data_IF_373255256575
#
_entry.id   IF_373255256575
#
_cell.length_a   1.000
_cell.length_b   1.000
_cell.length_c   1.000
_cell.angle_alpha   90.00
_cell.angle_beta   90.00
_cell.angle_gamma   90.00
#
_symmetry.space_group_name_H-M   'P 1'
#
loop_
_entity.id
_entity.type
_entity.pdbx_description
1 polymer ?
#
# COMPACT_ATOMS: atom_id res chain seq x y z
N UNK A 1 9.00 0.69 20.21
CA UNK A 1 9.41 0.04 19.10
C UNK A 1 7.80 0.62 17.87
N UNK A 2 8.48 0.84 16.81
CA UNK A 2 8.04 1.20 15.35
C UNK A 2 6.77 0.31 15.30
N UNK A 3 6.11 0.66 14.41
CA UNK A 3 4.13 0.12 14.20
C UNK A 3 4.58 -0.95 13.31
N UNK A 4 5.73 -0.61 12.32
CA UNK A 4 6.10 -2.02 11.71
C UNK A 4 7.50 -2.21 11.95
N UNK A 5 8.05 -2.77 12.05
CA UNK A 5 9.29 -4.05 12.43
C UNK A 5 9.75 -4.92 11.69
N UNK A 6 10.59 -4.91 10.95
CA UNK A 6 11.31 -6.06 10.11
C UNK A 6 12.73 -6.31 10.62
N UNK A 7 13.13 -7.90 11.13
CA UNK A 7 14.09 -8.34 11.18
C UNK A 7 15.02 -9.05 10.61
N UNK A 8 15.62 -8.85 9.81
CA UNK A 8 16.20 -9.88 8.22
C UNK A 8 15.26 -10.55 7.25
N UNK A 9 14.13 -9.83 7.05
CA UNK A 9 13.35 -10.50 6.66
C UNK A 9 13.19 -11.00 5.44
N UNK A 10 13.04 -12.17 5.19
CA UNK A 10 13.14 -13.27 3.78
C UNK A 10 11.64 -13.29 3.06
N UNK A 11 11.38 -13.62 2.39
CA UNK A 11 10.16 -14.58 1.34
C UNK A 11 10.68 -14.94 0.09
N UNK A 12 10.70 -16.10 0.23
CA UNK A 12 10.85 -16.55 -1.03
C UNK A 12 9.32 -17.85 -1.47
N UNK A 13 9.56 -17.51 -3.06
CA UNK A 13 8.05 -18.40 -3.55
C UNK A 13 8.78 -19.65 -4.05
N UNK A 14 8.39 -20.85 -3.76
CA UNK A 14 8.90 -22.03 -4.24
C UNK A 14 7.69 -22.57 -5.01
N UNK A 15 8.46 -22.47 -5.95
CA UNK A 15 7.06 -23.29 -7.80
C UNK A 15 7.38 -25.33 -7.19
N UNK A 16 6.63 -25.75 -7.44
CA UNK A 16 6.69 -27.61 -7.45
C UNK A 16 6.31 -27.63 -8.58
N UNK A 17 6.83 -28.86 -8.77
CA UNK A 17 6.26 -29.68 -10.05
C UNK A 17 4.98 -30.41 -9.76
N UNK A 18 4.33 -31.45 -10.47
CA UNK A 18 2.95 -31.90 -10.52
C UNK A 18 3.43 -33.06 -9.70
N UNK A 19 4.81 -33.67 -9.42
CA UNK A 19 5.15 -34.71 -8.65
C UNK A 19 5.43 -34.25 -6.85
N UNK A 20 5.44 -32.77 -6.51
CA UNK A 20 5.73 -31.89 -5.32
C UNK A 20 7.31 -31.71 -5.58
N UNK A 21 7.98 -32.21 -6.04
CA UNK A 21 9.50 -31.76 -6.26
C UNK A 21 10.11 -30.62 -6.39
N UNK A 22 10.47 -29.74 -6.08
CA UNK A 22 10.98 -28.46 -5.73
C UNK A 22 11.47 -28.00 -7.78
N UNK A 23 10.67 -27.21 -8.18
CA UNK A 23 11.45 -26.85 -9.68
C UNK A 23 11.96 -25.27 -9.71
N UNK A 24 11.72 -24.60 -9.08
CA UNK A 24 12.21 -22.94 -8.54
C UNK A 24 12.11 -22.97 -7.42
N UNK A 25 13.36 -21.72 -7.27
CA UNK A 25 13.10 -20.83 -6.01
C UNK A 25 13.04 -19.70 -6.53
N UNK A 26 11.94 -18.29 -5.98
CA UNK A 26 12.91 -17.51 -6.08
C UNK A 26 12.49 -16.16 -4.77
N UNK A 27 13.39 -15.48 -4.70
CA UNK A 27 13.36 -14.76 -3.32
C UNK A 27 12.90 -13.36 -3.76
N UNK A 28 11.78 -13.07 -3.09
CA UNK A 28 11.00 -12.00 -3.10
C UNK A 28 11.54 -10.93 -2.41
N UNK A 29 11.72 -11.23 -1.16
CA UNK A 29 12.66 -10.46 -0.30
C UNK A 29 13.88 -10.81 0.17
N UNK A 30 14.84 -10.35 0.35
CA UNK A 30 16.10 -10.79 0.91
C UNK A 30 16.83 -10.06 1.88
N UNK A 31 17.03 -10.24 3.11
CA UNK A 31 17.51 -9.47 4.07
C UNK A 31 17.12 -7.93 4.45
N UNK A 32 15.42 -8.00 4.71
CA UNK A 32 14.93 -6.33 4.99
C UNK A 32 14.48 -6.38 6.00
N UNK A 33 15.11 -4.97 6.34
CA UNK A 33 15.09 -4.19 8.00
C UNK A 33 14.87 -2.30 7.80
N UNK A 34 13.32 -2.82 8.56
CA UNK A 34 12.83 -1.87 8.84
C UNK A 34 12.46 -1.22 10.07
N UNK A 35 12.39 -0.06 10.42
CA UNK A 35 11.40 0.02 11.70
C UNK A 35 10.91 1.66 11.14
N UNK A 36 8.89 1.41 11.05
CA UNK A 36 8.51 2.48 10.72
C UNK A 36 7.74 2.75 12.22
N UNK A 37 7.54 4.32 12.47
CA UNK A 37 7.14 4.64 13.28
C UNK A 37 5.54 5.04 13.24
N UNK A 38 4.56 5.06 14.03
CA UNK A 38 3.39 5.20 14.22
C UNK A 38 3.06 6.89 13.52
N UNK A 39 2.20 6.70 12.70
CA UNK A 39 1.86 8.15 12.33
C UNK A 39 2.42 8.71 11.19
N UNK A 40 3.73 8.01 10.67
CA UNK A 40 4.26 7.98 9.51
C UNK A 40 3.75 7.68 8.06
N UNK A 41 3.87 8.61 6.90
CA UNK A 41 3.43 8.40 5.42
C UNK A 41 4.49 7.59 4.89
N UNK A 42 4.73 6.65 4.67
CA UNK A 42 5.95 5.44 3.85
C UNK A 42 5.57 5.71 2.45
N UNK A 43 6.34 5.74 1.66
CA UNK A 43 6.27 5.25 -0.17
C UNK A 43 7.07 3.92 -0.18
N UNK A 44 6.48 3.09 -0.78
CA UNK A 44 7.58 1.87 -1.45
C UNK A 44 8.09 2.01 -2.65
N UNK A 45 9.12 2.10 -3.17
CA UNK A 45 9.42 2.22 -4.68
C UNK A 45 10.27 1.32 -5.26
N UNK A 46 9.89 1.23 -6.31
CA UNK A 46 10.69 0.05 -7.24
C UNK A 46 10.56 -0.04 -8.70
N UNK A 47 11.19 -1.13 -9.34
CA UNK A 47 10.67 -1.69 -10.63
C UNK A 47 9.88 -3.05 -10.42
N UNK A 48 9.00 -3.04 -11.06
CA UNK A 48 8.53 -4.10 -11.56
C UNK A 48 9.36 -5.71 -11.04
N UNK A 49 8.84 -6.60 -10.19
CA UNK A 49 9.02 -7.66 -9.26
C UNK A 49 10.57 -7.36 -8.10
N UNK A 50 10.74 -6.17 -7.88
CA UNK A 50 11.45 -5.66 -6.64
C UNK A 50 10.80 -6.09 -5.32
N UNK A 51 9.84 -6.55 -5.21
CA UNK A 51 9.18 -6.88 -3.92
C UNK A 51 8.39 -6.25 -3.32
N UNK A 52 8.33 -4.98 -3.84
CA UNK A 52 7.27 -4.15 -3.29
C UNK A 52 5.67 -5.14 -2.81
N UNK A 53 4.87 -5.23 -3.66
CA UNK A 53 3.76 -5.84 -3.41
C UNK A 53 3.88 -7.26 -2.70
N UNK A 54 4.54 -7.86 -2.42
CA UNK A 54 5.59 -8.64 -1.40
C UNK A 54 5.60 -8.62 -0.15
N UNK A 55 5.99 -7.17 -0.12
CA UNK A 55 6.12 -6.28 1.52
C UNK A 55 4.69 -6.06 1.77
N UNK A 56 4.26 -5.55 1.46
CA UNK A 56 3.06 -4.95 1.26
C UNK A 56 1.90 -5.94 2.27
N UNK A 57 2.12 -7.38 1.49
CA UNK A 57 1.32 -8.30 1.86
C UNK A 57 1.84 -9.04 3.57
N UNK A 58 3.15 -9.05 3.73
CA UNK A 58 3.28 -9.34 4.89
C UNK A 58 2.39 -8.29 5.95
N UNK A 59 2.89 -7.25 5.64
CA UNK A 59 2.14 -6.02 6.41
C UNK A 59 0.90 -6.61 7.12
N UNK A 60 0.08 -7.27 6.35
CA UNK A 60 -1.16 -7.04 5.90
C UNK A 60 -1.57 -9.03 6.82
N UNK A 61 -0.22 -9.72 6.85
CA UNK A 61 -0.43 -11.25 7.23
C UNK A 61 -1.26 -11.88 6.16
N UNK A 62 -0.95 -11.59 4.67
CA UNK A 62 -1.45 -12.24 3.90
C UNK A 62 -0.50 -13.22 3.35
N UNK A 63 1.12 -12.82 3.77
CA UNK A 63 1.97 -13.92 3.70
C UNK A 63 2.91 -13.98 4.56
N UNK A 64 3.38 -14.80 5.47
CA UNK A 64 4.02 -15.29 6.32
C UNK A 64 5.41 -15.38 6.05
N UNK A 65 6.96 -14.78 6.50
CA UNK A 65 8.03 -14.74 6.36
C UNK A 65 8.50 -16.42 6.29
N UNK A 66 9.72 -16.30 5.02
CA UNK A 66 10.14 -17.80 4.72
C UNK A 66 11.20 -17.61 6.04
N UNK A 67 11.75 -16.84 6.15
CA UNK A 67 12.99 -16.60 7.27
C UNK A 67 12.96 -15.15 7.84
N UNK A 68 13.71 -14.99 8.87
CA UNK A 68 13.49 -13.61 9.78
C UNK A 68 11.70 -13.05 10.22
N UNK A 69 11.99 -12.28 10.90
CA UNK A 69 10.79 -11.70 11.35
C UNK A 69 9.84 -10.51 10.95
N UNK A 70 8.42 -10.39 11.25
CA UNK A 70 7.84 -8.68 10.61
C UNK A 70 6.84 -8.87 12.27
N UNK A 71 6.98 -7.80 12.40
CA UNK A 71 6.04 -7.25 13.87
C UNK A 71 4.96 -6.39 13.56
N UNK A 72 3.73 -6.41 13.25
CA UNK A 72 2.48 -5.14 13.01
C UNK A 72 2.00 -4.94 14.26
N UNK A 73 1.97 -3.36 14.93
CA UNK A 73 1.61 -3.09 15.49
C UNK A 73 1.53 -4.23 17.01
N UNK A 74 2.99 -4.33 17.31
CA UNK A 74 3.59 -5.44 17.92
C UNK A 74 3.74 -6.92 17.96
N UNK A 75 2.64 -7.04 17.31
CA UNK A 75 2.20 -8.43 16.72
C UNK A 75 3.08 -9.08 15.81
N UNK A 76 3.77 -10.28 16.24
CA UNK A 76 4.51 -11.16 15.16
C UNK A 76 3.58 -11.94 14.43
N UNK A 77 3.99 -11.53 13.03
CA UNK A 77 3.05 -12.09 11.94
C UNK A 77 3.14 -13.50 11.46
N UNK A 78 4.13 -14.26 11.90
CA UNK A 78 4.31 -15.63 11.88
C UNK A 78 3.61 -16.40 12.42
N UNK A 79 3.03 -15.83 13.62
CA UNK A 79 2.13 -16.58 14.59
C UNK A 79 0.59 -16.61 14.57
N UNK A 80 -0.08 -17.85 14.27
CA UNK A 80 -1.25 -18.34 13.62
C UNK A 80 -1.99 -16.99 14.16
N UNK A 81 -2.01 -17.10 16.44
CA UNK A 81 -3.09 -16.46 16.71
C UNK A 81 -3.20 -14.35 16.53
N UNK A 82 -2.20 -14.33 15.69
CA UNK A 82 -1.93 -12.89 15.49
C UNK A 82 -2.40 -12.68 14.07
N UNK A 83 -2.96 -13.53 12.89
CA UNK A 83 -3.15 -12.98 11.33
C UNK A 83 -4.58 -12.23 11.65
N UNK A 84 -5.77 -12.59 12.71
CA UNK A 84 -6.76 -11.40 12.69
C UNK A 84 -6.57 -10.78 13.21
N UNK A 85 -5.84 -10.23 14.22
CA UNK A 85 -5.65 -9.53 14.90
C UNK A 85 -4.92 -8.17 14.17
N UNK A 86 -3.60 -8.79 13.21
CA UNK A 86 -3.12 -7.99 12.31
C UNK A 86 -3.57 -7.05 11.46
N UNK A 87 -4.48 -8.24 10.46
CA UNK A 87 -5.28 -7.89 9.61
C UNK A 87 -6.62 -6.88 10.05
N UNK A 88 -7.21 -6.87 11.35
CA UNK A 88 -7.95 -5.75 11.98
C UNK A 88 -6.91 -4.50 12.49
N UNK A 89 -5.58 -4.56 12.20
CA UNK A 89 -4.83 -3.41 12.59
C UNK A 89 -4.27 -3.01 11.21
N UNK A 90 -4.08 -3.77 10.27
CA UNK A 90 -3.43 -3.12 8.86
C UNK A 90 -4.79 -3.24 8.03
N UNK A 91 -5.33 -2.19 7.26
CA UNK A 91 -6.16 -2.56 5.89
C UNK A 91 -5.57 -2.25 4.56
N UNK A 92 -5.76 -3.37 3.99
CA UNK A 92 -5.11 -3.42 2.85
C UNK A 92 -6.24 -3.30 1.46
N UNK A 93 -5.48 -2.34 0.28
CA UNK A 93 -5.99 -1.55 -0.79
C UNK A 93 -5.50 -2.76 -1.66
N UNK A 94 -5.58 -3.90 -2.54
CA UNK A 94 -5.22 -4.22 -3.63
C UNK A 94 -5.00 -3.37 -4.59
N UNK A 95 -4.06 -3.65 -5.44
CA UNK A 95 -4.10 -2.86 -7.56
C UNK A 95 -5.37 -3.65 -7.98
N UNK A 96 -5.83 -4.66 -7.90
CA UNK A 96 -7.06 -4.98 -8.92
C UNK A 96 -8.65 -4.96 -7.71
N UNK A 97 -9.08 -4.05 -8.17
CA UNK A 97 -10.31 -3.75 -7.17
C UNK A 97 -11.34 -5.16 -6.93
N UNK A 98 -11.51 -5.84 -8.60
CA UNK A 98 -12.25 -6.96 -8.88
C UNK A 98 -11.87 -8.18 -7.75
N UNK A 99 -10.74 -8.49 -7.23
CA UNK A 99 -10.53 -9.40 -6.17
C UNK A 99 -10.71 -9.19 -5.08
N UNK A 100 -11.65 -8.04 -4.65
CA UNK A 100 -11.76 -7.71 -3.39
C UNK A 100 -13.46 -7.84 -3.03
N UNK A 101 -13.92 -7.42 -3.91
CA UNK A 101 -15.86 -7.37 -4.37
C UNK A 101 -16.23 -8.86 -3.91
N UNK A 102 -17.34 -8.73 -2.85
CA UNK A 102 -17.51 -9.99 -2.28
C UNK A 102 -19.38 -9.97 -2.65
N UNK A 103 -19.72 -8.86 -1.79
CA UNK A 103 -21.49 -8.51 -1.63
C UNK A 103 -21.64 -8.16 -3.00
N UNK A 104 -23.08 -8.34 -3.46
CA UNK A 104 -23.98 -7.83 -4.60
C UNK A 104 -24.55 -6.26 -4.46
N UNK A 105 -24.53 -5.55 -3.36
CA UNK A 105 -24.61 -4.42 -2.85
C UNK A 105 -23.69 -3.61 -2.32
N UNK A 106 -23.22 -2.02 -2.90
CA UNK A 106 -22.12 -1.25 -2.39
C UNK A 106 -21.84 -1.28 -1.15
N UNK A 107 -22.89 -0.96 -0.57
CA UNK A 107 -23.07 -0.78 1.36
C UNK A 107 -22.72 -1.82 1.81
N UNK A 108 -23.18 -3.30 1.67
CA UNK A 108 -22.94 -4.18 2.00
C UNK A 108 -21.51 -4.63 1.95
N UNK A 109 -21.04 -3.99 0.54
CA UNK A 109 -19.65 -4.71 0.60
C UNK A 109 -18.72 -3.87 1.28
N UNK A 110 -19.02 -2.62 1.52
CA UNK A 110 -18.36 -1.76 2.47
C UNK A 110 -18.54 -1.75 3.98
N UNK A 111 -19.66 -2.46 4.45
CA UNK A 111 -19.85 -3.15 5.68
C UNK A 111 -19.16 -4.10 6.31
N UNK A 112 -19.23 -4.87 5.36
CA UNK A 112 -18.70 -6.72 5.14
C UNK A 112 -16.80 -6.32 6.74
N UNK A 113 -16.30 -5.76 6.03
CA UNK A 113 -14.72 -5.51 6.86
C UNK A 113 -15.51 -5.00 8.24
N UNK A 114 -15.97 -4.26 8.91
CA UNK A 114 -16.69 -3.50 10.44
C UNK A 114 -17.48 -5.28 10.81
N UNK A 115 -18.00 -5.40 9.52
CA UNK A 115 -19.13 -6.84 10.39
C UNK A 115 -17.87 -7.84 11.23
N UNK A 116 -16.81 -8.33 10.33
CA UNK A 116 -15.78 -9.52 10.03
C UNK A 116 -15.37 -9.02 11.70
N UNK A 117 -14.90 -8.13 11.72
CA UNK A 117 -13.98 -7.59 13.18
C UNK A 117 -14.90 -7.31 14.00
N UNK A 118 -16.38 -7.54 13.93
CA UNK A 118 -17.38 -7.48 15.67
C UNK A 118 -18.12 -6.15 16.16
N UNK A 119 -17.83 -4.96 15.03
CA UNK A 119 -18.35 -4.22 15.38
C UNK A 119 -19.95 -4.01 15.59
N UNK A 120 -20.60 -3.12 16.51
CA UNK A 120 -21.95 -3.13 16.34
C UNK A 120 -23.09 -2.43 15.53
N UNK A 121 -23.64 -3.51 15.01
CA UNK A 121 -24.68 -3.27 13.36
C UNK A 121 -24.56 -1.95 13.55
N UNK A 122 -25.26 -0.91 14.29
CA UNK A 122 -25.56 0.86 14.24
C UNK A 122 -24.52 1.64 13.96
N UNK A 123 -23.21 0.88 14.65
CA UNK A 123 -21.89 1.52 14.20
C UNK A 123 -21.37 1.19 12.69
N UNK A 124 -22.05 -0.09 12.73
CA UNK A 124 -21.56 -0.50 10.74
C UNK A 124 -21.74 0.49 10.03
N UNK A 125 -23.35 0.87 9.97
CA UNK A 125 -23.60 1.73 9.14
C UNK A 125 -23.43 3.40 9.31
N UNK A 126 -23.18 3.98 10.20
CA UNK A 126 -22.28 5.18 10.52
C UNK A 126 -21.04 4.94 9.87
N UNK A 127 -20.54 4.27 9.97
CA UNK A 127 -18.61 3.76 9.22
C UNK A 127 -19.08 3.89 7.38
N UNK A 128 -20.23 3.23 7.27
CA UNK A 128 -20.12 2.96 5.69
C UNK A 128 -20.79 4.22 5.21
N UNK A 129 -21.60 4.68 6.24
CA UNK A 129 -22.03 6.44 5.52
C UNK A 129 -20.97 7.45 5.08
N UNK A 130 -20.06 6.98 6.58
CA UNK A 130 -18.83 7.90 6.67
C UNK A 130 -17.58 7.63 5.14
N UNK A 131 -17.33 5.99 5.19
CA UNK A 131 -16.67 5.90 4.27
C UNK A 131 -16.88 6.39 2.59
N UNK A 132 -18.29 6.01 2.41
CA UNK A 132 -18.99 5.88 1.16
C UNK A 132 -18.89 7.86 0.72
N UNK A 133 -19.55 8.67 1.99
CA UNK A 133 -19.00 10.08 1.77
C UNK A 133 -17.50 10.56 1.22
N UNK A 134 -16.32 10.09 2.12
CA UNK A 134 -15.14 10.31 1.69
C UNK A 134 -15.07 9.74 0.39
N UNK A 135 -14.99 8.88 -0.26
CA UNK A 135 -14.77 8.57 -1.58
C UNK A 135 -15.72 8.79 -2.71
N UNK A 136 -16.69 9.91 -2.25
CA UNK A 136 -17.44 9.96 -3.10
C UNK A 136 -18.44 9.06 -3.59
N UNK A 137 -19.09 8.22 -2.85
CA UNK A 137 -19.35 7.05 -3.66
C UNK A 137 -21.05 6.66 -2.90
N UNK A 138 -21.84 8.16 -2.49
CA UNK A 138 -22.90 8.07 -1.56
C UNK A 138 -23.91 7.24 -2.20
N UNK A 139 -23.95 8.31 -3.60
CA UNK A 139 -25.01 8.01 -4.76
C UNK A 139 -25.04 6.78 -5.27
N UNK A 140 -24.22 5.54 -5.24
CA UNK A 140 -23.65 4.63 -5.60
C UNK A 140 -23.73 2.78 -4.85
N UNK A 141 -24.55 3.56 -3.48
CA UNK A 141 -24.80 2.92 -1.82
C UNK A 141 -25.36 1.92 -2.61
N UNK A 142 -26.74 2.03 -3.25
CA UNK A 142 -27.54 0.66 -3.20
C UNK A 142 -27.40 0.04 -4.96
N UNK A 143 -26.32 0.32 -5.22
CA UNK A 143 -25.73 0.30 -6.35
C UNK A 143 -25.17 -1.73 -6.95
N UNK A 144 -25.18 -2.28 -7.65
CA UNK A 144 -24.83 -3.68 -7.94
C UNK A 144 -22.82 -2.91 -7.90
N UNK A 145 -21.57 -3.71 -7.53
CA UNK A 145 -20.90 -3.25 -7.70
C UNK A 145 -20.24 -3.84 -9.14
N UNK A 146 -20.86 -4.87 -9.68
CA UNK A 146 -20.32 -5.27 -11.14
C UNK A 146 -20.82 -4.17 -12.41
N UNK A 147 -21.59 -2.90 -11.67
CA UNK A 147 -22.19 -2.27 -12.54
C UNK A 147 -21.55 -0.76 -12.52
N UNK A 148 -20.40 -1.03 -11.54
CA UNK A 148 -19.33 0.09 -10.86
C UNK A 148 -18.15 0.65 -12.25
N UNK A 149 -18.04 1.33 -12.82
CA UNK A 149 -16.27 1.66 -13.61
C UNK A 149 -15.29 1.06 -12.98
N UNK A 150 -14.20 1.04 -13.25
CA UNK A 150 -12.59 0.74 -12.39
C UNK A 150 -12.47 1.14 -11.43
N UNK A 151 -12.46 2.80 -12.03
CA UNK A 151 -12.20 3.78 -10.78
C UNK A 151 -13.42 3.89 -9.79
N UNK A 152 -15.14 3.37 -9.99
CA UNK A 152 -15.27 3.48 -9.23
C UNK A 152 -15.17 2.14 -8.25
N UNK A 153 -14.51 1.12 -8.28
CA UNK A 153 -14.48 -0.12 -7.64
C UNK A 153 -13.24 0.26 -7.24
N UNK A 154 -12.39 0.95 -7.44
CA UNK A 154 -11.23 0.97 -6.72
C UNK A 154 -11.58 2.04 -5.39
N UNK A 155 -11.96 2.96 -5.85
CA UNK A 155 -13.13 3.78 -4.85
C UNK A 155 -13.79 3.10 -3.89
N UNK A 156 -14.29 2.11 -4.27
CA UNK A 156 -15.30 1.25 -3.38
C UNK A 156 -14.55 0.40 -2.30
N UNK A 157 -13.08 -0.38 -3.08
CA UNK A 157 -11.89 -0.89 -2.10
C UNK A 157 -11.47 -0.12 -1.23
N UNK A 158 -11.67 1.42 -1.70
CA UNK A 158 -10.63 1.91 -0.25
C UNK A 158 -11.98 2.38 0.42
N UNK A 159 -13.19 2.69 0.03
CA UNK A 159 -13.94 2.52 0.63
C UNK A 159 -14.11 1.51 2.28
N UNK A 160 -13.86 0.29 2.03
CA UNK A 160 -13.64 -1.05 2.70
C UNK A 160 -12.77 -0.69 3.52
N UNK A 161 -11.47 -0.23 3.23
CA UNK A 161 -10.58 0.06 3.97
C UNK A 161 -11.14 0.95 5.36
N UNK A 162 -11.51 1.96 4.83
CA UNK A 162 -11.52 3.43 5.32
C UNK A 162 -12.83 2.95 6.68
N UNK A 163 -14.07 2.25 6.24
CA UNK A 163 -15.04 1.78 7.35
C UNK A 163 -14.50 0.32 8.67
N UNK A 164 -13.46 -0.14 8.10
CA UNK A 164 -12.05 -0.64 9.20
C UNK A 164 -11.95 -0.14 10.27
N UNK A 165 -11.42 1.04 9.68
CA UNK A 165 -11.17 2.04 11.05
C UNK A 165 -9.75 1.33 11.46
N UNK A 166 -8.90 0.78 10.44
CA UNK A 166 -7.62 0.67 11.03
C UNK A 166 -6.86 1.17 11.68
N UNK A 167 -5.46 1.07 11.95
CA UNK A 167 -3.83 2.06 12.29
C UNK A 167 -3.21 2.09 11.62
N UNK A 168 -3.31 1.16 10.36
CA UNK A 168 -2.21 1.18 9.10
C UNK A 168 -3.28 0.60 8.14
N UNK A 169 -3.02 1.98 6.74
CA UNK A 169 -3.65 1.90 5.84
C UNK A 169 -2.39 1.06 4.61
N UNK A 170 -2.89 0.57 3.75
CA UNK A 170 -1.87 -0.03 2.98
C UNK A 170 -2.20 -0.04 1.38
N UNK A 171 -1.95 0.92 0.74
CA UNK A 171 -2.16 0.88 -0.70
C UNK A 171 -1.60 0.25 -1.79
N UNK A 172 -1.63 -1.18 -2.27
CA UNK A 172 -0.69 -1.73 -2.88
C UNK A 172 -1.21 -1.18 -4.49
N UNK A 173 -0.36 -0.14 -4.93
CA UNK A 173 -0.45 0.32 -6.45
C UNK A 173 -2.34 0.74 -6.83
N UNK A 174 -3.27 0.80 -5.74
CA UNK A 174 -4.03 1.06 -5.74
C UNK A 174 -5.01 2.35 -6.09
N UNK A 175 -3.78 3.68 -6.69
CA UNK A 175 -3.81 4.97 -7.94
C UNK A 175 -3.90 5.01 -9.18
N UNK A 176 -2.77 3.91 -9.33
CA UNK A 176 -2.61 4.05 -10.61
C UNK A 176 -4.08 3.64 -11.54
N UNK A 177 -4.67 3.06 -11.23
CA UNK A 177 -6.19 2.94 -12.45
C UNK A 177 -7.10 4.59 -12.32
N UNK A 178 -6.63 5.15 -11.50
CA UNK A 178 -7.48 6.75 -11.35
C UNK A 178 -7.20 7.70 -12.52
N UNK A 179 -7.67 8.44 -12.81
CA UNK A 179 -7.96 9.33 -13.36
C UNK A 179 -7.22 10.95 -12.60
N UNK A 180 -6.25 11.83 -12.96
CA UNK A 180 -5.57 12.78 -12.06
C UNK A 180 -6.33 13.60 -10.97
N UNK A 181 -7.61 13.95 -11.64
CA UNK A 181 -8.59 14.53 -10.54
C UNK A 181 -9.26 14.29 -9.61
N UNK A 182 -9.38 12.57 -10.22
CA UNK A 182 -10.45 11.60 -8.91
C UNK A 182 -8.74 11.45 -7.95
N UNK A 183 -7.78 11.16 -8.48
CA UNK A 183 -6.75 10.60 -8.00
C UNK A 183 -6.48 12.08 -6.28
N UNK A 184 -6.27 13.01 -7.18
CA UNK A 184 -6.13 14.27 -6.25
C UNK A 184 -7.13 14.30 -5.08
N UNK A 185 -8.53 14.07 -5.92
CA UNK A 185 -9.24 14.38 -4.78
C UNK A 185 -9.46 13.45 -3.61
N UNK A 186 -9.43 12.11 -3.84
CA UNK A 186 -9.22 11.05 -3.65
C UNK A 186 -8.40 11.17 -1.89
N UNK A 187 -6.81 11.10 -2.51
CA UNK A 187 -5.83 11.52 -1.78
C UNK A 187 -6.23 13.21 -0.49
N UNK A 188 -6.83 14.00 -1.07
CA UNK A 188 -7.28 14.79 -0.20
C UNK A 188 -8.05 14.38 0.88
N UNK A 189 -9.26 13.74 0.54
CA UNK A 189 -10.09 12.89 1.67
C UNK A 189 -9.54 11.85 2.40
N UNK A 190 -8.14 11.30 1.91
CA UNK A 190 -7.80 10.45 2.78
C UNK A 190 -6.62 10.78 3.51
N UNK A 191 -6.90 11.96 3.48
CA UNK A 191 -5.63 12.83 4.13
C UNK A 191 -6.39 13.16 5.74
N UNK A 192 -7.40 13.32 5.69
CA UNK A 192 -8.26 13.43 6.68
C UNK A 192 -8.34 12.49 7.71
N UNK A 193 -8.67 11.23 6.68
CA UNK A 193 -9.18 9.97 7.62
C UNK A 193 -8.20 9.36 8.00
N UNK A 194 -6.62 9.58 7.26
CA UNK A 194 -5.78 8.64 7.84
C UNK A 194 -4.52 9.97 8.99
N UNK A 195 -5.01 11.12 9.51
CA UNK A 195 -4.53 11.45 10.20
C UNK A 195 -3.85 11.30 11.50
N UNK A 196 -4.69 10.20 12.15
CA UNK A 196 -4.18 9.51 13.23
C UNK A 196 -3.40 7.85 12.49
N UNK A 197 -3.32 7.43 11.69
CA UNK A 197 -2.94 6.22 11.36
C UNK A 197 -1.64 6.52 10.20
N UNK A 198 -0.65 5.42 10.50
CA UNK A 198 0.05 4.76 9.65
C UNK A 198 -0.66 4.82 8.15
N UNK A 199 0.17 5.26 6.77
CA UNK A 199 -0.06 5.05 5.70
C UNK A 199 1.24 4.57 5.08
N UNK A 200 1.03 3.10 4.31
CA UNK A 200 1.68 3.02 3.42
C UNK A 200 1.37 2.69 1.80
N UNK A 201 2.15 3.38 0.80
CA UNK A 201 1.97 3.23 0.03
C UNK A 201 2.73 2.66 -1.36
N UNK A 202 2.40 1.74 -1.97
CA UNK A 202 3.11 0.98 -3.16
C UNK A 202 3.07 1.49 -4.23
N UNK A 203 3.83 2.59 -4.55
CA UNK A 203 3.76 3.27 -6.06
C UNK A 203 4.44 3.24 -7.10
N UNK A 204 4.39 3.69 -8.06
CA UNK A 204 4.92 3.47 -9.78
C UNK A 204 5.02 4.88 -9.89
N UNK A 205 4.81 5.65 -9.74
CA UNK A 205 4.81 7.22 -9.70
C UNK A 205 5.63 8.45 -8.97
N UNK A 206 6.16 8.87 -8.84
CA UNK A 206 7.02 9.69 -7.88
C UNK A 206 6.26 11.14 -7.57
N UNK A 207 6.08 11.60 -8.34
CA UNK A 207 4.49 12.88 -7.84
C UNK A 207 3.47 12.37 -7.11
N UNK A 208 3.53 10.71 -6.88
CA UNK A 208 2.74 10.52 -5.72
C UNK A 208 3.15 10.36 -4.63
N UNK A 209 4.40 10.10 -4.99
CA UNK A 209 4.95 10.00 -2.87
C UNK A 209 6.44 10.94 -2.56
N UNK A 210 6.41 11.74 -3.89
CA UNK A 210 7.25 13.39 -3.25
C UNK A 210 7.21 14.12 -1.70
N UNK A 211 5.72 13.66 -1.21
CA UNK A 211 5.44 14.39 -0.07
C UNK A 211 6.17 13.16 0.82
N UNK A 212 6.24 12.07 0.71
CA UNK A 212 6.16 10.96 1.73
C UNK A 212 6.94 11.22 3.18
N UNK A 213 6.94 11.24 4.27
CA UNK A 213 8.17 11.26 4.94
C UNK A 213 8.80 10.48 4.96
N UNK A 214 8.78 9.40 4.42
CA UNK A 214 9.96 8.03 4.35
C UNK A 214 10.11 7.45 2.79
N UNK A 215 10.88 7.39 1.80
CA UNK A 215 10.54 6.62 0.97
C UNK A 215 11.85 5.14 0.74
N UNK A 216 11.05 4.24 0.35
CA UNK A 216 11.90 2.88 1.07
C UNK A 216 12.22 2.13 -1.20
N UNK A 217 13.09 2.30 -1.26
CA UNK A 217 13.12 1.85 -2.65
C UNK A 217 13.65 0.63 -2.60
N UNK A 218 13.28 0.12 -3.37
CA UNK A 218 13.39 -1.53 -3.27
C UNK A 218 13.82 -2.02 -4.72
N UNK A 219 15.29 -3.16 -5.11
CA UNK A 219 15.29 -2.87 -5.68
C UNK A 219 16.29 -4.86 -5.68
N UNK A 220 15.84 -6.09 -6.34
CA UNK A 220 16.13 -7.07 -6.22
C UNK A 220 15.96 -8.43 -4.86
N UNK A 221 14.33 -7.85 -4.21
CA UNK A 221 14.22 -7.72 -2.91
C UNK A 221 14.41 -7.01 -2.10
N UNK A 222 15.44 -6.11 -2.51
CA UNK A 222 16.80 -5.77 -0.94
C UNK A 222 15.71 -4.43 -1.01
N UNK A 223 16.42 -3.21 0.34
CA UNK A 223 16.28 -1.69 0.46
C UNK A 223 17.46 -1.33 0.01
N UNK A 224 17.44 -0.69 -1.16
CA UNK A 224 18.72 0.16 -1.82
C UNK A 224 18.71 1.44 -1.39
N UNK A 225 17.70 1.88 -0.87
CA UNK A 225 17.82 3.77 -0.54
C UNK A 225 16.47 3.60 0.80
N UNK A 226 16.40 4.46 1.08
CA UNK A 226 15.93 4.72 2.45
C UNK A 226 15.75 6.69 2.56
N UNK A 227 15.46 7.06 2.87
CA UNK A 227 14.95 8.53 2.89
C UNK A 227 13.78 9.89 2.68
N UNK A 228 14.33 11.01 2.45
CA UNK A 228 13.43 11.77 1.86
C UNK A 228 13.25 11.88 0.00
N UNK A 229 12.70 12.41 -0.72
CA UNK A 229 12.70 12.74 -2.16
C UNK A 229 13.82 13.39 -2.14
N UNK A 230 14.25 14.44 -1.72
CA UNK A 230 15.54 15.04 -1.65
C UNK A 230 16.73 14.34 -1.59
N UNK A 231 17.02 13.49 -0.33
CA UNK A 231 17.63 12.64 -0.02
C UNK A 231 18.41 11.55 -0.70
N UNK A 232 17.39 10.96 -1.47
CA UNK A 232 17.54 9.61 -2.55
C UNK A 232 17.64 10.44 -4.01
N UNK A 233 17.02 11.48 -3.90
CA UNK A 233 17.89 12.26 -5.49
C UNK A 233 19.05 12.15 -5.20
N UNK A 234 20.07 12.56 -4.28
CA UNK A 234 21.61 12.61 -3.85
C UNK A 234 22.35 11.74 -3.67
N UNK A 235 21.62 10.58 -3.37
CA UNK A 235 22.10 9.45 -2.32
C UNK A 235 21.88 7.96 -2.98
N UNK A 236 20.56 7.56 -3.99
CA UNK A 236 20.47 6.62 -4.35
C UNK A 236 20.13 6.33 -5.62
N UNK A 237 21.23 5.68 -6.89
CA UNK A 237 21.01 5.79 -8.13
C UNK A 237 19.76 5.13 -8.49
N UNK A 238 19.64 4.17 -7.84
CA UNK A 238 18.13 3.48 -8.62
C UNK A 238 17.20 4.60 -8.65
N UNK A 239 16.90 5.25 -7.35
CA UNK A 239 15.83 6.39 -7.15
C UNK A 239 15.48 7.59 -8.36
N UNK A 240 17.32 8.12 -8.62
CA UNK A 240 18.06 9.22 -9.60
C UNK A 240 17.24 8.66 -10.97
N UNK A 241 17.24 7.22 -10.94
CA UNK A 241 16.80 6.99 -12.80
C UNK A 241 15.77 6.84 -12.91
N UNK A 242 15.14 6.24 -11.42
CA UNK A 242 13.53 6.54 -11.81
C UNK A 242 12.72 8.23 -11.84
N UNK A 243 13.51 8.49 -11.09
CA UNK A 243 13.05 10.19 -11.24
C UNK A 243 13.09 10.75 -12.58
N UNK A 244 14.39 10.42 -13.57
CA UNK A 244 14.82 11.21 -14.56
C UNK A 244 13.89 10.42 -15.65
N UNK A 245 12.96 9.26 -15.57
CA UNK A 245 12.14 8.87 -16.32
C UNK A 245 10.85 9.42 -16.45
N UNK A 246 10.82 10.31 -14.87
CA UNK A 246 9.49 10.59 -15.15
C UNK A 246 9.22 11.93 -14.83
N UNK A 247 10.61 12.70 -14.10
CA UNK A 247 10.49 14.09 -14.14
C UNK A 247 11.11 15.04 -14.86
N UNK A 248 10.68 16.23 -15.20
CA UNK A 248 11.21 17.17 -16.11
C UNK A 248 12.93 17.59 -15.43
N UNK A 249 13.88 17.84 -15.63
CA UNK A 249 15.09 18.17 -15.75
C UNK A 249 15.04 19.51 -14.84
N UNK A 250 13.91 20.27 -14.20
CA UNK A 250 13.15 21.29 -13.84
C UNK A 250 13.17 20.85 -12.61
N UNK A 251 12.58 20.00 -12.21
CA UNK A 251 11.60 18.80 -11.26
C UNK A 251 12.77 18.17 -10.65
N UNK A 252 13.89 17.90 -11.34
CA UNK A 252 15.11 17.79 -10.95
C UNK A 252 16.20 18.57 -10.30
N UNK A 253 16.17 19.99 -10.15
CA UNK A 253 17.18 20.58 -9.66
C UNK A 253 17.87 20.22 -11.18
N UNK A 254 18.21 20.10 -11.83
CA UNK A 254 19.42 19.94 -12.75
C UNK A 254 18.74 21.41 -13.96
N UNK A 255 19.41 22.22 -13.30
CA UNK A 255 19.37 23.57 -13.93
C UNK A 255 20.34 23.32 -15.66
N UNK A 256 19.06 23.64 -16.88
CA UNK A 256 20.11 23.12 -17.87
C UNK A 256 21.23 25.03 -18.16
N UNK A 257 21.76 24.68 -17.40
CA UNK A 257 23.08 26.19 -17.04
C UNK A 257 24.49 25.22 -17.83
N UNK A 258 24.25 24.72 -18.89
CA UNK A 258 25.38 24.58 -20.01
C UNK A 258 24.74 24.84 -21.26
N UNK A 259 24.57 25.77 -22.10
CA UNK A 259 24.58 26.34 -23.13
C UNK A 259 24.22 27.91 -23.46
N UNK A 260 25.36 28.50 -23.13
CA UNK A 260 26.23 29.44 -22.95
C UNK A 260 27.25 29.53 -22.65
N UNK A 261 27.93 29.20 -24.03
CA UNK A 261 29.63 29.52 -23.64
C UNK A 261 30.20 28.50 -25.00
N UNK A 262 29.86 29.29 -26.17
CA UNK A 262 30.92 28.83 -27.73
C UNK A 262 30.13 29.96 -28.53
#
# INVERSE_FOLDING_TARGET
>A
MGIIKTSKLVHEFIRRDEEGNVESITTALDNVNLDIKEGQFIAILGHNGSGKSTLAKHINALLAPSDGTIWVDGMDVSKEENVIPVRKSAGMVFQNPDNQIIANVVEEDVGFGPENIGVPTDEIWQRVDYALRAVGMTKYRTHSPNKLSGGQKQRLAIARAIAKHPRIFVFDDSFSALDMKTDARLRAALAEVTESASVIIVAQRISTIIHADQILVLDDGKIVGKGTHEELLKNCDVYMQIAQSQLSARELGIDDNKKEGM
#
